data_IF_806002724706
#
_entry.id   IF_806002724706
#
_cell.length_a   1.000
_cell.length_b   1.000
_cell.length_c   1.000
_cell.angle_alpha   90.00
_cell.angle_beta   90.00
_cell.angle_gamma   90.00
#
_symmetry.space_group_name_H-M   'P 1'
#
loop_
_entity.id
_entity.type
_entity.pdbx_description
1 polymer ?
#
# COMPACT_ATOMS: atom_id res chain seq x y z
N UNK A 1 15.46 24.80 -19.62
CA UNK A 1 15.17 23.65 -20.15
C UNK A 1 13.91 22.82 -19.25
N UNK A 2 12.70 22.46 -20.00
CA UNK A 2 11.75 21.88 -18.74
C UNK A 2 11.75 20.13 -19.25
N UNK A 3 12.25 19.78 -20.04
CA UNK A 3 12.75 18.37 -19.61
C UNK A 3 13.29 17.57 -18.63
N UNK A 4 14.85 18.56 -18.35
CA UNK A 4 15.45 18.10 -17.00
C UNK A 4 14.65 18.48 -16.41
N UNK A 5 14.46 19.31 -15.57
CA UNK A 5 12.69 19.29 -14.65
C UNK A 5 12.42 18.59 -14.30
N UNK A 6 11.57 17.99 -15.72
CA UNK A 6 10.83 16.64 -15.60
C UNK A 6 11.38 15.31 -15.37
N UNK A 7 12.43 15.04 -15.70
CA UNK A 7 12.96 14.32 -15.22
C UNK A 7 13.71 13.88 -13.66
N UNK A 8 14.16 15.21 -13.36
CA UNK A 8 14.21 15.24 -11.64
C UNK A 8 13.16 15.29 -10.63
N UNK A 9 11.70 15.79 -11.31
CA UNK A 9 10.63 15.52 -10.87
C UNK A 9 9.90 13.95 -11.20
N UNK A 10 10.00 13.32 -11.89
CA UNK A 10 9.67 12.37 -11.97
C UNK A 10 11.01 10.94 -11.08
N UNK A 11 12.51 11.42 -10.61
CA UNK A 11 13.25 10.59 -9.70
C UNK A 11 12.30 10.34 -8.66
N UNK A 12 12.51 11.90 -8.09
CA UNK A 12 11.49 11.81 -6.53
C UNK A 12 10.19 11.92 -6.35
N UNK A 13 10.03 11.99 -7.44
CA UNK A 13 8.41 10.91 -7.04
C UNK A 13 8.31 9.69 -7.55
N UNK A 14 9.10 8.94 -7.66
CA UNK A 14 9.76 7.45 -7.88
C UNK A 14 10.15 6.93 -5.79
N UNK A 15 11.00 8.55 -5.56
CA UNK A 15 11.41 7.98 -4.61
C UNK A 15 10.57 8.00 -3.22
N UNK A 16 9.71 9.25 -3.54
CA UNK A 16 8.28 9.74 -2.40
C UNK A 16 7.51 8.46 -2.31
N UNK A 17 6.94 7.77 -3.34
CA UNK A 17 6.32 6.49 -3.73
C UNK A 17 6.67 5.27 -3.26
N UNK A 18 7.82 5.02 -2.98
CA UNK A 18 8.69 3.50 -2.45
C UNK A 18 8.70 4.32 -1.01
N UNK A 19 9.34 5.58 -0.48
CA UNK A 19 8.30 5.93 1.24
C UNK A 19 6.86 5.35 1.73
N UNK A 20 6.59 6.30 0.54
CA UNK A 20 4.56 6.16 0.81
C UNK A 20 3.87 4.43 1.23
N UNK A 21 4.71 3.85 0.06
CA UNK A 21 4.46 2.06 0.53
C UNK A 21 4.85 1.81 2.06
N UNK A 22 6.06 2.10 2.33
CA UNK A 22 6.41 1.40 3.65
C UNK A 22 6.15 2.11 4.89
N UNK A 23 5.86 3.85 4.35
CA UNK A 23 5.18 4.74 5.67
C UNK A 23 3.30 4.44 5.91
N UNK A 24 2.81 3.64 5.06
CA UNK A 24 1.72 3.50 4.35
C UNK A 24 1.58 2.14 5.24
N UNK A 25 2.39 0.91 4.88
CA UNK A 25 2.34 -0.19 5.89
C UNK A 25 2.81 -0.11 7.55
N UNK A 26 3.24 1.12 7.48
CA UNK A 26 3.65 1.18 9.03
C UNK A 26 2.41 2.19 10.03
N UNK A 27 1.23 2.49 8.81
CA UNK A 27 0.67 3.11 9.02
C UNK A 27 -0.72 2.04 9.76
N UNK A 28 -0.69 1.16 8.76
CA UNK A 28 -2.14 0.26 8.52
C UNK A 28 -1.42 -0.87 9.67
N UNK A 29 -0.41 -1.07 10.35
CA UNK A 29 -0.11 -2.27 11.20
C UNK A 29 -0.74 -1.48 12.23
N UNK A 30 0.18 -0.32 12.72
CA UNK A 30 -0.19 0.62 13.54
C UNK A 30 -1.97 0.94 14.02
N UNK A 31 -1.82 1.20 13.09
CA UNK A 31 -3.84 1.19 13.45
C UNK A 31 -4.58 0.04 13.11
N UNK A 32 -3.75 -0.99 13.20
CA UNK A 32 -4.41 -2.70 13.10
C UNK A 32 -5.56 -3.11 12.08
N UNK A 33 -5.01 -2.73 10.63
CA UNK A 33 -6.04 -2.66 9.49
C UNK A 33 -6.42 -4.00 9.22
N UNK A 34 -7.34 -4.08 8.10
CA UNK A 34 -7.76 -5.39 7.49
C UNK A 34 -6.90 -5.76 6.33
N UNK A 35 -6.01 -6.89 6.68
CA UNK A 35 -5.10 -6.96 5.58
C UNK A 35 -6.12 -7.83 4.16
N UNK A 36 -7.67 -8.20 4.37
CA UNK A 36 -8.23 -8.77 3.45
C UNK A 36 -8.73 -7.47 2.19
N UNK A 37 -8.37 -6.68 2.60
CA UNK A 37 -8.30 -4.66 1.52
C UNK A 37 -7.82 -5.31 0.45
N UNK A 38 -6.32 -6.18 0.69
CA UNK A 38 -4.96 -5.92 -0.22
C UNK A 38 -4.94 -7.26 -1.07
N UNK A 39 -5.66 -8.57 -0.61
CA UNK A 39 -6.32 -9.53 -1.32
C UNK A 39 -5.81 -9.31 -2.77
N UNK A 40 -4.71 -10.80 -3.38
CA UNK A 40 -4.29 -10.24 -4.78
C UNK A 40 -5.47 -10.59 -5.71
N UNK A 41 -6.01 -11.53 -5.35
CA UNK A 41 -7.82 -11.66 -6.40
C UNK A 41 -8.26 -10.89 -6.54
N UNK A 42 -8.77 -10.14 -5.16
CA UNK A 42 -9.70 -8.73 -5.07
C UNK A 42 -8.72 -7.67 -6.47
N UNK A 43 -8.24 -7.29 -6.00
CA UNK A 43 -6.79 -6.35 -6.18
C UNK A 43 -6.62 -7.12 -8.03
N UNK A 44 -7.04 -8.02 -8.59
CA UNK A 44 -6.65 -8.40 -10.10
C UNK A 44 -8.07 -8.34 -10.52
N UNK A 45 -9.29 -8.06 -10.30
CA UNK A 45 -10.40 -7.82 -10.62
C UNK A 45 -10.37 -6.17 -11.41
N UNK A 46 -9.19 -5.01 -10.60
CA UNK A 46 -9.17 -3.94 -11.20
C UNK A 46 -8.61 -3.36 -12.14
N UNK A 47 -8.44 -2.49 -13.11
CA UNK A 47 -7.64 -2.59 -14.28
C UNK A 47 -6.57 -1.97 -14.18
N UNK A 48 -6.18 -1.70 -12.71
CA UNK A 48 -4.73 -0.58 -12.95
C UNK A 48 -3.73 -1.70 -12.36
N UNK A 49 -2.64 -1.40 -12.98
CA UNK A 49 -1.49 -2.26 -12.88
C UNK A 49 -0.45 -1.65 -11.54
N UNK A 50 -0.98 -0.78 -11.47
CA UNK A 50 -0.19 0.28 -10.69
C UNK A 50 -0.77 -0.59 -9.11
N UNK A 51 -1.72 -0.16 -9.17
CA UNK A 51 -2.77 -0.44 -8.02
C UNK A 51 -2.44 -2.06 -7.14
N UNK A 52 -2.15 -3.14 -8.55
CA UNK A 52 -1.50 -4.20 -7.81
C UNK A 52 -0.25 -4.43 -7.79
N UNK A 53 0.55 -3.88 -8.18
CA UNK A 53 1.92 -2.89 -7.68
C UNK A 53 2.18 -3.02 -6.62
N UNK A 54 1.39 -1.88 -5.64
CA UNK A 54 1.41 -1.17 -4.62
C UNK A 54 0.80 -2.58 -3.72
N UNK A 55 -0.27 -3.27 -3.70
CA UNK A 55 -0.98 -3.99 -3.30
C UNK A 55 0.20 -5.11 -2.84
N UNK A 56 0.91 -5.74 -3.86
CA UNK A 56 1.92 -7.35 -3.59
C UNK A 56 2.80 -6.12 -2.78
N UNK A 57 3.14 -4.93 -3.22
CA UNK A 57 4.54 -4.06 -2.21
C UNK A 57 4.04 -4.40 -0.51
N UNK A 58 2.66 -3.77 -0.36
CA UNK A 58 2.18 -3.72 1.11
C UNK A 58 2.07 -4.66 1.87
N UNK A 59 1.78 -5.98 1.00
CA UNK A 59 1.42 -7.88 1.32
C UNK A 59 2.88 -8.14 1.84
N UNK A 60 3.70 -7.57 0.83
CA UNK A 60 5.40 -8.41 1.35
C UNK A 60 6.01 -7.70 3.05
N UNK A 61 5.76 -6.03 2.75
CA UNK A 61 5.46 -5.49 4.39
C UNK A 61 4.99 -5.80 5.07
N UNK A 62 4.24 -6.15 5.11
CA UNK A 62 3.21 -6.82 5.94
C UNK A 62 3.23 -7.85 6.57
N UNK A 63 4.24 -8.61 5.79
CA UNK A 63 4.11 -10.05 5.73
C UNK A 63 4.91 -10.39 7.35
N UNK A 64 4.38 -11.61 7.63
CA UNK A 64 4.45 -11.92 8.90
C UNK A 64 4.57 -11.43 10.13
N UNK A 65 3.48 -9.85 10.13
CA UNK A 65 3.15 -8.99 11.04
C UNK A 65 2.16 -9.99 12.36
N UNK A 66 2.40 -9.88 13.32
CA UNK A 66 1.80 -10.76 14.46
C UNK A 66 0.54 -9.88 14.83
N UNK A 67 1.10 -8.16 14.67
CA UNK A 67 0.00 -7.29 14.92
C UNK A 67 -1.39 -7.12 13.79
N UNK A 68 -0.91 -7.64 12.79
CA UNK A 68 -1.69 -7.67 11.78
C UNK A 68 -2.24 -9.04 11.95
N UNK A 69 -2.27 -10.33 12.17
CA UNK A 69 -2.36 -11.77 12.34
C UNK A 69 -3.02 -12.02 13.68
N UNK A 70 -3.00 -10.61 14.65
CA UNK A 70 -4.06 -10.82 15.53
C UNK A 70 -4.53 -9.83 15.58
N UNK A 71 -4.89 -9.29 14.64
CA UNK A 71 -6.05 -7.76 14.11
C UNK A 71 -7.01 -8.08 13.75
N UNK A 72 -7.19 -9.19 12.23
CA UNK A 72 -8.00 -9.55 11.70
C UNK A 72 -9.26 -10.29 12.48
N UNK A 73 -10.01 -8.96 11.73
CA UNK A 73 -11.72 -9.24 12.07
C UNK A 73 -12.14 -8.78 12.86
N UNK A 74 -11.16 -7.67 13.54
CA UNK A 74 -11.47 -6.79 14.99
C UNK A 74 -12.24 -5.41 13.80
N UNK A 75 -12.89 -5.28 13.20
CA UNK A 75 -13.77 -4.42 12.37
C UNK A 75 -13.87 -4.76 11.03
N UNK A 76 -15.35 -4.73 10.41
CA UNK A 76 -15.66 -5.12 8.82
C UNK A 76 -14.73 -4.34 7.89
N UNK A 77 -14.73 -3.22 8.45
CA UNK A 77 -13.88 -2.24 7.11
C UNK A 77 -13.01 -1.74 7.65
N UNK A 78 -11.93 -0.78 7.06
CA UNK A 78 -11.02 0.15 7.96
C UNK A 78 -11.41 1.59 7.02
N UNK A 79 -10.93 2.74 7.62
CA UNK A 79 -11.88 3.86 6.62
C UNK A 79 -10.86 3.96 5.00
N UNK A 80 -11.64 4.87 4.37
CA UNK A 80 -11.08 4.98 2.88
C UNK A 80 -9.93 4.93 3.05
N UNK A 81 -8.95 5.88 3.47
CA UNK A 81 -7.51 5.89 3.62
C UNK A 81 -6.62 5.37 4.03
N UNK A 82 -6.89 4.02 4.61
CA UNK A 82 -6.31 2.85 4.63
C UNK A 82 -6.41 1.55 3.40
N UNK A 83 -7.91 1.09 3.15
CA UNK A 83 -7.93 0.17 2.36
C UNK A 83 -8.23 0.31 1.27
N UNK A 84 -7.73 1.64 0.61
CA UNK A 84 -8.07 1.78 -1.18
C UNK A 84 -6.62 2.01 -1.76
#
# INVERSE_FOLDING_TARGET
CMTGLSCLALADAAQVLQWADVTGAMSFEALRGQIDAFDPEILALKPHAGMQQVGRHLRRLLADSEVIASSKGVRTQDALSLRS
#
